data_IF_877119070360
#
_entry.id   IF_877119070360
#
_cell.length_a   1.000
_cell.length_b   1.000
_cell.length_c   1.000
_cell.angle_alpha   90.00
_cell.angle_beta   90.00
_cell.angle_gamma   90.00
#
_symmetry.space_group_name_H-M   'P 1'
#
loop_
_entity.id
_entity.type
_entity.pdbx_description
1 polymer ?
#
# COMPACT_ATOMS: atom_id res chain seq x y z
N UNK A 1 23.89 -53.44 -24.08
CA UNK A 1 24.25 -52.85 -22.73
C UNK A 1 24.06 -51.06 -23.69
N UNK A 2 22.64 -50.44 -23.31
CA UNK A 2 23.04 -48.94 -24.00
C UNK A 2 23.69 -48.29 -23.18
N UNK A 3 24.95 -47.49 -23.98
CA UNK A 3 26.09 -47.59 -23.02
C UNK A 3 25.79 -46.53 -22.13
N UNK A 4 26.94 -46.96 -20.87
CA UNK A 4 27.23 -46.64 -19.50
C UNK A 4 27.02 -44.64 -19.60
N UNK A 5 28.06 -44.38 -21.06
CA UNK A 5 28.32 -42.81 -21.41
C UNK A 5 26.73 -41.91 -21.69
N UNK A 6 26.02 -42.80 -22.04
CA UNK A 6 24.76 -41.70 -22.38
C UNK A 6 24.21 -41.38 -21.30
N UNK A 7 23.85 -42.60 -20.19
CA UNK A 7 23.02 -42.47 -19.17
C UNK A 7 23.59 -41.48 -18.09
N UNK A 8 24.80 -41.66 -17.88
CA UNK A 8 25.74 -40.55 -17.16
C UNK A 8 25.14 -38.34 -17.38
N UNK A 9 25.21 -38.80 -18.25
CA UNK A 9 24.76 -37.21 -18.45
C UNK A 9 23.79 -36.84 -18.39
N UNK A 10 22.79 -37.68 -18.93
CA UNK A 10 21.07 -37.69 -18.64
C UNK A 10 21.19 -37.35 -17.40
N UNK A 11 21.79 -38.37 -16.42
CA UNK A 11 21.58 -38.11 -15.06
C UNK A 11 22.01 -36.84 -14.53
N UNK A 12 22.95 -35.93 -15.11
CA UNK A 12 23.78 -34.93 -14.46
C UNK A 12 22.86 -33.74 -14.80
N UNK A 13 22.40 -34.08 -16.61
CA UNK A 13 21.56 -32.64 -17.00
C UNK A 13 20.07 -32.90 -15.74
N UNK A 14 19.37 -34.16 -15.58
CA UNK A 14 18.29 -34.03 -14.43
C UNK A 14 18.69 -33.19 -13.22
N UNK A 15 19.64 -34.02 -12.59
CA UNK A 15 20.21 -33.26 -11.43
C UNK A 15 20.91 -31.65 -11.73
N UNK A 16 21.15 -31.27 -12.69
CA UNK A 16 20.79 -29.39 -12.70
C UNK A 16 19.96 -29.02 -13.14
N UNK A 17 19.16 -29.70 -13.98
CA UNK A 17 17.91 -28.71 -14.30
C UNK A 17 16.78 -29.03 -12.91
N UNK A 18 16.94 -29.92 -11.87
CA UNK A 18 16.49 -29.58 -10.65
C UNK A 18 16.89 -28.85 -9.58
N UNK A 19 18.47 -28.92 -9.77
CA UNK A 19 19.06 -27.26 -8.98
C UNK A 19 18.67 -26.04 -9.39
N UNK A 20 18.33 -25.84 -10.92
CA UNK A 20 18.26 -24.63 -11.59
C UNK A 20 16.62 -24.48 -10.75
N UNK A 21 15.87 -25.15 -10.95
CA UNK A 21 14.83 -25.08 -10.61
C UNK A 21 14.60 -24.82 -9.50
N UNK A 22 15.33 -25.32 -7.97
CA UNK A 22 15.20 -25.03 -6.56
C UNK A 22 15.26 -23.51 -6.53
N UNK A 23 16.56 -23.17 -7.28
CA UNK A 23 17.48 -21.88 -7.25
C UNK A 23 16.09 -20.84 -7.27
N UNK A 24 15.69 -21.29 -8.92
CA UNK A 24 14.56 -20.38 -9.72
C UNK A 24 13.68 -20.00 -8.76
N UNK A 25 12.97 -20.75 -7.92
CA UNK A 25 11.42 -21.19 -6.73
C UNK A 25 12.41 -20.42 -5.47
N UNK A 26 13.50 -20.32 -5.25
CA UNK A 26 13.78 -19.58 -3.83
C UNK A 26 14.02 -18.24 -3.93
N UNK A 27 14.62 -17.95 -5.89
CA UNK A 27 15.30 -16.36 -5.93
C UNK A 27 13.60 -15.78 -5.97
N UNK A 28 12.31 -16.28 -6.75
CA UNK A 28 10.98 -15.73 -6.57
C UNK A 28 10.07 -15.49 -5.48
N UNK A 29 10.47 -16.62 -4.41
CA UNK A 29 9.93 -16.50 -2.98
C UNK A 29 10.46 -15.20 -2.21
N UNK A 30 11.92 -15.09 -2.54
CA UNK A 30 13.32 -13.98 -1.87
C UNK A 30 12.51 -12.69 -2.80
N UNK A 31 12.49 -12.39 -4.32
CA UNK A 31 11.54 -11.27 -4.62
C UNK A 31 10.21 -10.79 -4.65
N UNK A 32 9.24 -11.90 -4.12
CA UNK A 32 8.40 -11.37 -3.64
C UNK A 32 8.08 -10.72 -2.25
N UNK A 33 8.79 -11.60 -1.63
CA UNK A 33 9.09 -10.87 -0.02
C UNK A 33 9.23 -9.10 -0.06
N UNK A 34 10.62 -9.57 -0.63
CA UNK A 34 11.40 -7.80 -0.28
C UNK A 34 10.75 -6.85 -1.22
N UNK A 35 9.89 -7.19 -2.48
CA UNK A 35 9.33 -6.42 -2.94
C UNK A 35 7.98 -5.92 -2.15
N UNK A 36 7.45 -7.02 -1.93
CA UNK A 36 6.26 -6.49 -0.52
C UNK A 36 6.33 -5.39 0.65
N UNK A 37 7.81 -5.69 1.24
CA UNK A 37 8.64 -5.42 2.60
C UNK A 37 9.11 -3.79 2.04
N UNK A 38 9.12 -3.29 0.59
CA UNK A 38 9.54 -2.46 -0.01
C UNK A 38 8.10 -1.18 -0.54
N UNK A 39 7.45 -2.27 -0.84
CA UNK A 39 6.06 -1.55 -0.75
C UNK A 39 5.63 -1.40 0.50
N UNK A 40 5.56 -1.90 1.67
CA UNK A 40 5.34 -1.68 2.93
C UNK A 40 5.61 -0.35 3.29
N UNK A 41 7.36 -0.60 3.77
CA UNK A 41 8.22 1.00 3.58
C UNK A 41 8.11 2.16 3.24
N UNK A 42 7.65 2.28 1.90
CA UNK A 42 7.37 3.35 1.29
C UNK A 42 5.97 3.96 1.48
N UNK A 43 4.72 3.14 1.68
CA UNK A 43 3.72 3.36 2.27
C UNK A 43 4.02 4.37 3.43
N UNK A 44 4.25 3.63 4.08
CA UNK A 44 4.35 4.13 5.44
C UNK A 44 5.30 5.69 5.63
N UNK A 45 6.55 5.72 4.96
CA UNK A 45 7.55 6.98 4.45
C UNK A 45 6.26 7.91 4.09
N UNK A 46 5.36 7.51 2.92
CA UNK A 46 4.41 8.47 2.49
C UNK A 46 3.77 9.38 3.26
N UNK A 47 2.60 8.45 4.08
CA UNK A 47 2.07 8.91 5.19
C UNK A 47 2.43 9.64 6.15
N UNK A 48 3.99 9.45 6.78
CA UNK A 48 4.92 10.25 7.80
C UNK A 48 4.92 10.93 7.23
N UNK A 49 5.20 11.34 5.97
CA UNK A 49 6.09 13.10 5.46
C UNK A 49 4.58 13.92 5.46
N UNK A 50 3.48 13.17 4.99
CA UNK A 50 1.86 13.79 4.83
C UNK A 50 1.96 14.11 6.45
N UNK A 51 1.54 13.10 7.17
CA UNK A 51 1.51 13.68 8.55
C UNK A 51 2.38 14.96 9.01
N UNK A 52 3.34 15.02 8.35
CA UNK A 52 4.50 15.83 8.65
C UNK A 52 4.52 17.36 8.17
N UNK A 53 4.06 17.50 6.83
CA UNK A 53 3.24 18.62 6.49
C UNK A 53 2.03 18.87 7.02
N UNK A 54 1.05 18.25 7.55
CA UNK A 54 -0.56 18.11 7.96
C UNK A 54 -0.34 19.00 9.19
N UNK A 55 0.96 18.43 10.02
CA UNK A 55 1.27 19.36 11.57
C UNK A 55 2.05 20.81 11.27
N UNK A 56 3.09 20.81 9.91
CA UNK A 56 3.43 22.20 10.02
C UNK A 56 2.41 22.90 9.65
N UNK A 57 1.44 22.42 8.59
CA UNK A 57 0.61 23.87 8.12
C UNK A 57 -0.60 23.96 9.33
N UNK A 58 -0.70 23.07 10.86
CA UNK A 58 -1.19 23.53 11.89
C UNK A 58 -0.31 24.51 12.33
N UNK A 59 0.65 23.84 12.48
CA UNK A 59 1.73 25.04 13.19
C UNK A 59 2.07 26.76 12.94
N UNK A 60 1.69 26.80 11.63
CA UNK A 60 1.76 27.85 10.65
C UNK A 60 0.05 28.38 10.80
N UNK A 61 -0.55 28.01 11.38
CA UNK A 61 -1.81 28.16 12.02
C UNK A 61 -3.15 28.45 10.59
N UNK A 62 -3.12 27.20 9.93
CA UNK A 62 -4.23 27.55 8.87
C UNK A 62 -5.14 26.52 9.24
N UNK A 63 -6.27 27.06 8.60
CA UNK A 63 -7.16 26.38 9.12
C UNK A 63 -7.18 25.26 8.36
N UNK A 64 -8.49 23.99 9.07
CA UNK A 64 -8.55 22.34 8.99
C UNK A 64 -8.66 22.57 7.58
N UNK A 65 -9.93 23.22 7.09
CA UNK A 65 -10.51 23.29 5.34
C UNK A 65 -9.30 23.86 4.90
N UNK A 66 -8.50 24.72 4.50
CA UNK A 66 -7.33 24.93 3.82
C UNK A 66 -5.76 23.71 3.56
N UNK A 67 -6.09 23.32 4.86
CA UNK A 67 -5.37 22.47 5.00
C UNK A 67 -5.53 20.74 4.18
N UNK A 68 -6.66 20.86 3.86
CA UNK A 68 -7.73 19.92 3.76
C UNK A 68 -7.86 20.10 1.79
N UNK A 69 -7.89 21.44 1.60
CA UNK A 69 -8.16 21.90 0.36
C UNK A 69 -6.36 21.50 -0.67
N UNK A 70 -5.30 21.98 0.54
CA UNK A 70 -4.22 21.60 0.19
C UNK A 70 -3.68 20.24 -0.10
N UNK A 71 -3.67 18.79 0.69
CA UNK A 71 -3.47 17.84 0.68
C UNK A 71 -4.23 16.95 -0.48
N UNK A 72 -6.07 17.64 -0.66
CA UNK A 72 -6.70 16.95 -1.98
C UNK A 72 -6.07 17.87 -3.25
N UNK A 73 -5.53 18.88 -3.29
CA UNK A 73 -4.00 18.71 -4.07
C UNK A 73 -3.76 18.41 -4.81
N UNK A 74 -2.81 17.87 -3.28
CA UNK A 74 -1.53 16.88 -3.71
C UNK A 74 -1.67 15.72 -3.97
N UNK A 75 -3.01 15.21 -3.72
CA UNK A 75 -3.57 14.24 -3.84
C UNK A 75 -3.92 13.62 -5.52
N UNK A 76 -5.02 14.87 -5.28
CA UNK A 76 -5.71 14.81 -7.00
C UNK A 76 -4.83 15.87 -8.51
N UNK A 77 -4.52 15.15 -9.60
CA UNK A 77 -4.05 16.07 -10.31
C UNK A 77 -4.80 17.18 -11.03
N UNK A 78 -6.21 16.12 -11.06
CA UNK A 78 -7.28 17.10 -11.46
C UNK A 78 -8.75 16.48 -10.93
N UNK A 79 -9.76 17.42 -10.88
CA UNK A 79 -11.00 16.98 -10.03
C UNK A 79 -11.66 15.94 -10.70
N UNK A 80 -11.68 15.54 -11.84
CA UNK A 80 -12.33 14.18 -12.62
C UNK A 80 -11.49 13.07 -12.55
N UNK A 81 -10.17 13.03 -12.34
CA UNK A 81 -9.22 11.92 -12.74
C UNK A 81 -8.90 10.86 -11.09
N UNK A 82 -8.72 9.54 -11.04
CA UNK A 82 -8.58 8.94 -10.20
C UNK A 82 -7.01 9.14 -9.61
N UNK A 83 -6.80 9.81 -8.03
CA UNK A 83 -5.76 10.11 -7.84
C UNK A 83 -4.05 8.88 -8.34
N UNK A 84 -3.41 9.72 -8.64
CA UNK A 84 -2.23 9.27 -9.01
C UNK A 84 -1.06 9.55 -7.91
N UNK A 85 -1.13 9.67 -6.91
CA UNK A 85 -0.20 10.29 -6.35
C UNK A 85 0.85 9.38 -5.65
N UNK A 86 0.31 8.19 -5.41
CA UNK A 86 1.38 7.07 -5.33
C UNK A 86 1.51 6.51 -7.03
N UNK A 87 2.96 6.76 -7.36
CA UNK A 87 3.33 6.21 -8.31
C UNK A 87 4.48 5.06 -8.26
N UNK A 88 4.44 4.29 -7.30
CA UNK A 88 5.02 3.01 -7.08
C UNK A 88 4.77 2.09 -8.43
N UNK A 89 5.30 1.89 -9.14
CA UNK A 89 5.17 0.92 -10.15
C UNK A 89 5.10 -0.47 -9.81
N UNK A 90 5.70 -0.41 -8.92
CA UNK A 90 5.28 -2.03 -7.79
C UNK A 90 4.40 -2.68 -7.84
N UNK A 91 3.42 -1.37 -6.77
CA UNK A 91 2.47 -1.70 -6.24
C UNK A 91 1.07 -1.44 -7.41
N UNK A 92 0.85 -0.58 -8.29
CA UNK A 92 -0.30 -0.01 -9.14
C UNK A 92 -0.43 1.79 -9.19
N UNK A 93 -1.37 2.08 -8.76
CA UNK A 93 -2.13 3.39 -8.39
C UNK A 93 -2.67 2.96 -6.90
N UNK A 94 -2.03 3.66 -5.97
CA UNK A 94 -1.97 4.21 -4.99
C UNK A 94 -2.64 5.35 -4.64
N UNK A 95 -3.63 5.61 -3.82
CA UNK A 95 -3.94 7.16 -3.42
C UNK A 95 -3.53 7.46 -1.57
N UNK A 96 -3.91 8.47 -1.56
CA UNK A 96 -3.98 8.69 0.75
C UNK A 96 -4.99 9.23 0.49
N UNK A 97 -6.17 9.02 1.49
CA UNK A 97 -7.12 9.21 2.34
C UNK A 97 -7.16 9.59 3.54
N UNK A 98 -7.51 10.62 4.28
CA UNK A 98 -7.74 10.89 5.63
C UNK A 98 -9.41 10.45 6.12
N UNK A 99 -9.16 10.01 7.47
CA UNK A 99 -10.46 10.32 8.37
C UNK A 99 -10.31 11.37 9.54
N UNK A 100 -11.73 11.81 9.70
CA UNK A 100 -11.75 12.41 11.12
C UNK A 100 -11.55 11.40 11.91
N UNK A 101 -11.79 12.12 13.22
CA UNK A 101 -12.25 11.47 14.61
C UNK A 101 -13.28 10.33 14.89
N UNK A 102 -14.50 10.52 13.85
CA UNK A 102 -15.45 9.93 13.94
C UNK A 102 -15.75 8.85 13.34
N UNK A 103 -14.63 8.59 11.92
CA UNK A 103 -14.47 7.97 11.21
C UNK A 103 -14.82 8.53 9.69
N UNK A 104 -15.56 9.96 9.66
CA UNK A 104 -15.76 10.48 7.91
C UNK A 104 -14.37 10.72 7.16
N UNK A 105 -14.73 10.25 6.18
CA UNK A 105 -13.70 9.91 5.37
C UNK A 105 -13.73 11.66 4.73
N UNK A 106 -13.09 12.68 5.04
CA UNK A 106 -12.27 14.04 5.12
C UNK A 106 -12.06 13.80 3.34
N UNK A 107 -11.13 13.12 3.05
CA UNK A 107 -10.37 12.62 1.81
C UNK A 107 -10.65 11.81 1.69
N UNK A 108 -11.29 11.26 0.25
CA UNK A 108 -11.10 9.90 -0.26
C UNK A 108 -11.60 9.84 -1.74
N UNK A 109 -11.06 9.24 -2.48
CA UNK A 109 -11.34 9.51 -4.12
C UNK A 109 -13.17 9.48 -4.47
N UNK A 110 -13.57 8.16 -3.93
CA UNK A 110 -15.06 7.72 -4.25
C UNK A 110 -15.86 7.75 -2.83
N UNK A 111 -15.71 8.31 -2.04
CA UNK A 111 -16.34 8.45 -0.24
C UNK A 111 -16.25 9.42 0.30
N UNK A 112 -15.72 10.59 -0.27
CA UNK A 112 -15.55 11.64 0.79
C UNK A 112 -16.66 12.58 1.02
N UNK A 113 -16.69 12.69 2.54
CA UNK A 113 -17.79 13.37 3.00
C UNK A 113 -18.33 11.92 4.01
N UNK A 114 -18.10 10.73 3.59
CA UNK A 114 -19.12 9.78 4.25
C UNK A 114 -18.47 9.16 5.35
N UNK A 115 -19.38 7.83 6.70
CA UNK A 115 -19.25 7.36 7.11
C UNK A 115 -18.84 5.92 7.02
N UNK A 116 -17.92 5.08 6.44
CA UNK A 116 -17.96 3.89 5.83
C UNK A 116 -17.56 3.05 6.53
N UNK A 117 -17.48 3.07 8.52
CA UNK A 117 -17.17 2.79 9.58
C UNK A 117 -17.98 1.64 9.80
N UNK A 118 -19.61 1.76 9.95
CA UNK A 118 -21.02 0.97 10.02
C UNK A 118 -21.00 -0.04 8.88
N UNK A 119 -20.58 0.63 7.55
CA UNK A 119 -21.16 0.03 6.11
C UNK A 119 -19.90 -1.00 5.70
N UNK A 120 -18.83 -1.13 6.23
CA UNK A 120 -17.85 -1.78 5.75
C UNK A 120 -16.49 -2.09 6.66
N UNK A 121 -16.48 -3.77 6.94
CA UNK A 121 -15.56 -3.99 8.10
C UNK A 121 -14.27 -3.71 7.77
N UNK A 122 -13.98 -3.66 6.40
CA UNK A 122 -12.85 -3.06 6.60
C UNK A 122 -11.86 -1.81 6.43
N UNK A 123 -13.10 -0.16 6.34
CA UNK A 123 -12.70 0.90 6.85
C UNK A 123 -12.86 0.79 8.28
N UNK A 124 -14.03 -0.17 9.18
CA UNK A 124 -13.64 0.11 10.72
C UNK A 124 -12.71 -0.41 11.14
N UNK A 125 -11.55 -1.81 10.26
CA UNK A 125 -10.64 -2.62 11.01
C UNK A 125 -9.59 -1.13 10.65
N UNK A 126 -9.53 -0.89 9.67
CA UNK A 126 -8.14 0.35 9.19
C UNK A 126 -8.46 1.56 10.44
N UNK A 127 -9.97 1.68 10.67
CA UNK A 127 -9.91 3.44 11.33
C UNK A 127 -9.32 2.74 13.09
N UNK A 128 -10.01 1.80 13.57
CA UNK A 128 -9.12 0.85 14.93
C UNK A 128 -7.94 0.39 15.21
N UNK A 129 -7.29 0.34 13.95
CA UNK A 129 -5.46 0.02 13.82
C UNK A 129 -4.81 1.07 14.21
N UNK A 130 -5.60 1.96 14.01
CA UNK A 130 -5.07 4.06 14.47
C UNK A 130 -3.29 4.13 14.02
N UNK A 131 -2.75 2.92 14.04
CA UNK A 131 -1.34 2.80 13.54
C UNK A 131 -0.90 1.58 12.69
N UNK A 132 0.46 1.70 11.88
CA UNK A 132 0.96 0.45 10.82
C UNK A 132 0.32 -0.17 9.42
N UNK A 133 0.51 -1.33 9.23
CA UNK A 133 0.25 -1.58 7.86
C UNK A 133 -1.11 -2.62 7.80
N UNK A 134 -1.68 -2.44 7.08
CA UNK A 134 -3.29 -3.51 7.12
C UNK A 134 -3.13 -3.83 5.74
N UNK A 135 -3.29 -4.95 5.28
CA UNK A 135 -3.81 -6.17 4.20
C UNK A 135 -5.06 -6.30 4.22
N UNK A 136 -5.72 -6.14 3.16
CA UNK A 136 -7.48 -6.52 2.74
C UNK A 136 -7.38 -6.26 1.40
N UNK A 137 -8.82 -7.18 1.09
CA UNK A 137 -9.92 -7.20 -0.13
C UNK A 137 -10.50 -6.08 -0.18
N UNK A 138 -10.33 -5.23 -1.23
CA UNK A 138 -11.13 -4.37 -1.85
C UNK A 138 -12.49 -4.52 -1.41
N UNK A 139 -13.75 -3.81 -0.67
CA UNK A 139 -15.37 -4.32 -0.97
C UNK A 139 -15.98 -3.83 -2.21
N UNK A 140 -15.32 -3.02 -2.78
CA UNK A 140 -15.43 -2.27 -4.00
C UNK A 140 -14.44 -3.14 -5.86
N UNK A 141 -13.75 -3.50 -5.24
CA UNK A 141 -12.98 -4.00 -6.41
C UNK A 141 -12.84 -5.29 -6.58
N UNK A 142 -12.68 -6.29 -5.03
CA UNK A 142 -12.39 -7.47 -4.92
C UNK A 142 -10.61 -7.71 -5.23
N UNK A 143 -9.84 -6.19 -5.27
CA UNK A 143 -8.64 -6.67 -5.36
C UNK A 143 -7.85 -6.73 -4.09
N UNK A 144 -6.80 -7.36 -3.73
CA UNK A 144 -5.71 -7.05 -2.73
C UNK A 144 -5.20 -6.31 -2.61
N UNK A 145 -4.88 -5.21 -1.17
CA UNK A 145 -4.97 -4.15 -1.13
C UNK A 145 -3.77 -3.64 -0.06
N UNK A 146 -3.13 -3.32 -0.16
CA UNK A 146 -2.10 -2.77 1.34
C UNK A 146 -2.29 -1.41 1.65
N UNK A 147 -2.50 -1.12 3.09
CA UNK A 147 -2.23 0.58 3.49
C UNK A 147 -1.66 0.54 4.58
N UNK A 148 -0.82 1.51 4.45
CA UNK A 148 -0.43 2.40 5.76
C UNK A 148 -1.04 3.39 6.97
N UNK A 149 -0.93 3.36 7.75
CA UNK A 149 -2.47 3.94 8.70
C UNK A 149 -0.94 4.40 9.68
N UNK A 150 -1.22 5.66 10.25
CA UNK A 150 -1.22 6.96 10.92
C UNK A 150 -1.96 7.62 12.22
N UNK A 151 -2.19 7.84 13.03
CA UNK A 151 -3.13 9.33 13.48
C UNK A 151 -2.35 10.22 13.42
N UNK A 152 -3.22 11.13 13.21
CA UNK A 152 -2.46 12.78 13.45
C UNK A 152 -3.17 12.97 14.93
N UNK A 153 -2.32 13.12 16.25
CA UNK A 153 -2.69 13.66 17.30
C UNK A 153 -2.15 15.36 17.31
N UNK A 154 -3.59 15.56 17.84
CA UNK A 154 -3.64 17.26 17.92
C UNK A 154 -3.29 17.57 19.11
N UNK A 155 -2.21 17.81 19.28
CA UNK A 155 -1.60 18.38 20.81
C UNK A 155 -2.25 19.39 20.98
N UNK A 156 -3.54 19.97 21.34
CA UNK A 156 -4.42 21.42 21.27
C UNK A 156 -3.63 22.57 21.84
#
# INVERSE_FOLDING_TARGET
>A
MKSLRVRVPCIIMLLFTVTVIILGYSLHISLKSNMSELVEERLYDQVTMTKGIIKELRERKYQDEEIQKIIRKSIYRDEKEYPENLKYKIAGKGFLYIFDNTGKLIVHPAFEGKNMIEESKVFRDIFEKKEGIIKYISPKTGTFKIAAIQTIEDNG
#
